data_IF_951098647607
#
_entry.id   IF_951098647607
#
_cell.length_a   1.000
_cell.length_b   1.000
_cell.length_c   1.000
_cell.angle_alpha   90.00
_cell.angle_beta   90.00
_cell.angle_gamma   90.00
#
_symmetry.space_group_name_H-M   'P 1'
#
loop_
_entity.id
_entity.type
_entity.pdbx_description
1 polymer ?
#
# COMPACT_ATOMS: atom_id res chain seq x y z
N UNK A 1 -10.79 3.72 -12.65
CA UNK A 1 -10.32 3.53 -11.12
C UNK A 1 -10.39 1.96 -11.66
N UNK A 2 -9.66 1.14 -10.60
CA UNK A 2 -10.17 -0.43 -10.34
C UNK A 2 -11.26 -0.47 -9.52
N UNK A 3 -12.08 -1.38 -9.43
CA UNK A 3 -12.88 -1.62 -8.74
C UNK A 3 -12.35 -2.69 -7.30
N UNK A 4 -13.53 -2.80 -6.44
CA UNK A 4 -12.92 -2.84 -5.03
C UNK A 4 -12.68 -5.05 -5.59
N UNK A 5 -13.66 -5.35 -6.10
CA UNK A 5 -13.21 -6.82 -6.84
C UNK A 5 -11.99 -7.04 -7.28
N UNK A 6 -11.52 -6.11 -8.53
CA UNK A 6 -9.76 -6.49 -9.04
C UNK A 6 -8.83 -5.87 -8.17
N UNK A 7 -9.32 -5.22 -6.75
CA UNK A 7 -8.24 -5.16 -5.75
C UNK A 7 -8.23 -6.42 -4.82
N UNK A 8 -9.44 -6.93 -4.99
CA UNK A 8 -9.00 -8.14 -4.03
C UNK A 8 -8.81 -9.47 -4.67
N UNK A 9 -9.03 -9.19 -5.94
CA UNK A 9 -8.17 -10.45 -6.65
C UNK A 9 -6.49 -10.24 -6.93
N UNK A 10 -6.45 -8.87 -7.33
CA UNK A 10 -4.55 -8.67 -7.22
C UNK A 10 -4.14 -8.38 -5.54
N UNK A 11 -4.70 -8.65 -4.80
CA UNK A 11 -4.04 -8.34 -3.50
C UNK A 11 -4.00 -9.76 -3.27
N UNK A 12 -4.67 -10.73 -3.38
CA UNK A 12 -5.10 -12.05 -3.42
C UNK A 12 -3.89 -13.18 -4.16
N UNK A 13 -3.84 -12.54 -5.45
CA UNK A 13 -2.92 -13.43 -5.74
C UNK A 13 -1.26 -12.64 -6.32
N UNK A 14 -1.24 -11.20 -5.86
CA UNK A 14 -0.01 -11.06 -5.75
C UNK A 14 -0.10 -9.93 -4.66
N UNK A 15 -0.60 -9.87 -3.60
CA UNK A 15 -0.13 -9.76 -2.20
C UNK A 15 0.76 -10.22 -1.81
N UNK A 16 1.16 -9.20 -1.18
CA UNK A 16 2.84 -9.61 -0.49
C UNK A 16 2.97 -8.90 1.46
N UNK A 17 3.26 -9.93 2.31
CA UNK A 17 2.95 -9.56 3.89
C UNK A 17 3.64 -8.31 3.56
N UNK A 18 3.09 -7.03 4.09
CA UNK A 18 3.69 -5.63 4.22
C UNK A 18 3.77 -4.71 5.80
N UNK A 19 4.76 -4.51 6.44
CA UNK A 19 4.41 -3.69 7.23
C UNK A 19 4.53 -2.13 7.20
N UNK A 20 3.27 -1.40 7.83
CA UNK A 20 3.01 0.01 7.60
C UNK A 20 3.94 0.54 8.66
N UNK A 21 4.61 1.75 8.59
CA UNK A 21 5.57 2.44 9.07
C UNK A 21 4.92 3.73 9.47
N UNK A 22 4.39 4.78 10.35
CA UNK A 22 4.05 5.87 10.14
C UNK A 22 5.03 6.78 11.24
N UNK A 23 5.52 8.26 11.10
CA UNK A 23 5.86 8.62 12.18
C UNK A 23 7.13 7.86 12.69
N UNK A 24 8.07 6.66 12.20
CA UNK A 24 8.47 5.99 12.60
C UNK A 24 8.31 4.62 13.29
N UNK A 25 6.93 4.52 13.13
CA UNK A 25 6.38 3.32 14.78
C UNK A 25 6.06 2.39 13.65
N UNK A 26 5.90 1.11 13.79
CA UNK A 26 4.97 -0.04 12.74
C UNK A 26 4.00 0.26 13.50
N UNK A 27 2.60 0.41 12.62
CA UNK A 27 1.18 0.47 13.04
C UNK A 27 0.36 -0.67 12.59
N UNK A 28 0.63 -1.48 11.43
CA UNK A 28 0.06 -2.88 11.02
C UNK A 28 0.88 -3.37 10.57
N UNK A 29 0.71 -4.66 9.97
CA UNK A 29 0.72 -5.51 9.34
C UNK A 29 -0.27 -6.10 8.31
N UNK A 30 0.11 -5.96 6.86
CA UNK A 30 -0.98 -6.10 5.66
C UNK A 30 -0.60 -6.39 4.58
N UNK A 31 -1.96 -6.67 3.92
CA UNK A 31 -1.39 -7.56 2.08
C UNK A 31 -1.54 -6.17 1.38
N UNK A 32 -0.30 -5.77 0.90
CA UNK A 32 0.24 -4.53 -0.14
C UNK A 32 0.79 -5.43 -1.61
N UNK A 33 0.07 -4.85 -2.61
CA UNK A 33 1.08 -5.27 -3.86
C UNK A 33 1.93 -3.49 -3.96
N UNK A 34 2.62 -3.95 -4.85
CA UNK A 34 3.90 -2.84 -5.49
C UNK A 34 3.97 -3.07 -6.65
N UNK A 35 3.76 -2.18 -7.73
CA UNK A 35 4.06 -2.62 -8.97
C UNK A 35 3.42 -0.75 -9.13
N UNK A 36 4.26 -1.14 -10.51
CA UNK A 36 4.48 0.25 -11.79
C UNK A 36 4.85 1.36 -11.03
N UNK A 37 5.51 2.10 -9.62
CA UNK A 37 5.37 2.86 -8.99
C UNK A 37 4.41 3.59 -8.09
N UNK A 38 3.01 2.14 -8.12
CA UNK A 38 2.20 1.94 -7.54
C UNK A 38 2.43 0.98 -6.31
N UNK A 39 1.60 1.32 -5.20
CA UNK A 39 0.85 0.79 -3.96
C UNK A 39 -0.12 0.38 -3.80
N UNK A 40 -0.49 -0.64 -3.79
CA UNK A 40 -2.45 -0.99 -3.35
C UNK A 40 -2.26 -1.59 -2.08
N UNK A 41 -3.29 -1.28 -1.23
CA UNK A 41 -3.92 -2.29 0.40
C UNK A 41 -5.28 -1.75 0.39
N UNK A 42 -5.83 -2.79 1.82
CA UNK A 42 -7.14 -2.37 1.78
C UNK A 42 -7.13 -1.90 3.35
N UNK A 43 -5.60 -1.51 3.97
CA UNK A 43 -5.57 -0.74 4.71
C UNK A 43 -5.68 0.82 4.45
N UNK A 44 -5.51 1.91 5.55
CA UNK A 44 -5.44 3.30 5.16
C UNK A 44 -4.08 3.30 5.14
N UNK A 45 -3.61 3.82 4.41
CA UNK A 45 -2.55 4.80 3.84
C UNK A 45 -2.50 5.99 4.06
N UNK A 46 -1.06 7.01 4.34
CA UNK A 46 -1.23 8.17 4.50
C UNK A 46 0.14 8.92 3.59
N UNK A 47 0.36 9.49 2.84
CA UNK A 47 1.35 10.32 2.55
C UNK A 47 2.34 10.78 3.53
N UNK A 48 3.53 10.16 3.28
CA UNK A 48 4.45 9.66 4.16
C UNK A 48 5.01 8.51 5.11
N UNK A 49 3.85 7.78 4.93
CA UNK A 49 4.27 6.29 5.23
C UNK A 49 5.20 5.57 4.76
N UNK A 50 6.11 4.77 5.32
CA UNK A 50 6.70 3.77 4.70
C UNK A 50 5.74 2.47 4.60
N UNK A 51 5.68 1.78 3.54
CA UNK A 51 5.22 0.58 3.17
C UNK A 51 6.62 -0.32 2.95
N UNK A 52 7.18 -1.20 3.93
CA UNK A 52 8.00 -1.78 4.25
C UNK A 52 8.00 -3.53 4.04
N UNK A 53 8.50 -4.01 2.23
CA UNK A 53 7.87 -5.29 1.85
C UNK A 53 9.65 -6.09 1.97
N UNK A 54 9.81 -7.49 2.26
CA UNK A 54 10.79 -7.63 2.02
C UNK A 54 11.82 -7.15 3.42
N UNK A 55 13.07 -6.31 2.30
CA UNK A 55 14.29 -5.81 3.05
C UNK A 55 14.11 -4.18 2.18
N UNK A 56 13.16 -3.93 1.49
CA UNK A 56 12.53 -2.51 1.31
C UNK A 56 11.40 -1.70 1.59
N UNK A 57 11.95 -0.36 1.99
CA UNK A 57 10.70 0.80 2.19
C UNK A 57 10.33 1.54 1.37
N UNK A 58 9.02 1.83 0.99
CA UNK A 58 8.44 2.61 0.29
C UNK A 58 7.40 3.15 0.88
N UNK A 59 8.52 4.65 0.37
CA UNK A 59 7.71 5.57 0.78
C UNK A 59 6.51 6.10 0.16
N UNK A 60 5.32 6.44 1.25
CA UNK A 60 3.98 6.80 0.38
C UNK A 60 3.91 8.67 -0.23
N UNK A 61 4.04 8.66 -1.47
CA UNK A 61 4.08 10.03 -1.89
C UNK A 61 3.00 10.82 -2.08
N UNK A 62 1.57 10.14 -2.74
CA UNK A 62 0.41 10.44 -3.05
C UNK A 62 -0.76 9.65 -2.55
N UNK A 63 -1.81 9.86 -2.19
CA UNK A 63 -2.87 8.84 -2.01
C UNK A 63 -4.10 8.63 -2.36
N UNK A 64 -4.95 8.03 -2.79
CA UNK A 64 -6.23 8.34 -3.61
C UNK A 64 -7.41 7.37 -2.83
N UNK A 65 -7.89 7.23 -1.75
CA UNK A 65 -8.90 6.51 -1.75
C UNK A 65 -10.10 5.71 -3.12
N UNK A 66 -10.43 4.51 -2.78
CA UNK A 66 -11.32 3.52 -3.40
C UNK A 66 -12.78 3.88 -2.98
N UNK A 67 -13.99 3.36 -4.05
CA UNK A 67 -14.71 3.35 -3.81
C UNK A 67 -15.40 2.57 -2.31
N UNK A 68 -16.23 3.31 -1.77
CA UNK A 68 -16.30 3.53 -0.45
C UNK A 68 -15.34 3.48 0.23
N UNK A 69 -13.95 3.76 0.77
CA UNK A 69 -13.01 3.53 0.90
C UNK A 69 -12.34 2.25 1.64
N UNK A 70 -12.81 1.12 0.61
CA UNK A 70 -12.24 -0.24 0.81
C UNK A 70 -11.50 -0.72 0.44
N UNK A 71 -10.59 0.29 -0.27
CA UNK A 71 -9.27 -0.14 -0.72
C UNK A 71 -8.34 1.55 -0.89
N UNK A 72 -6.96 1.37 -0.75
CA UNK A 72 -6.15 2.76 -1.39
C UNK A 72 -5.37 2.45 -2.05
N UNK A 73 -4.92 3.37 -2.69
CA UNK A 73 -4.24 3.33 -4.05
C UNK A 73 -2.80 4.32 -3.93
N UNK A 74 -1.74 4.58 -3.58
CA UNK A 74 -0.73 5.52 -3.64
C UNK A 74 0.18 5.37 -4.41
N UNK A 75 1.02 6.21 -4.68
CA UNK A 75 2.44 6.45 -5.74
C UNK A 75 3.40 6.56 -4.42
N UNK A 76 4.40 5.68 -5.04
CA UNK A 76 5.46 5.55 -3.96
C UNK A 76 7.27 6.15 -4.75
N UNK A 77 8.56 6.27 -3.65
CA UNK A 77 9.58 6.12 -4.06
C UNK A 77 9.82 5.14 -2.85
N UNK A 78 11.07 4.27 -4.05
CA UNK A 78 12.30 3.76 -3.33
C UNK A 78 13.00 4.48 -2.13
N UNK A 79 12.74 3.98 -0.46
CA UNK A 79 13.32 4.52 0.57
C UNK A 79 14.71 3.81 0.75
N UNK A 80 15.83 4.10 1.19
CA UNK A 80 17.10 3.48 1.48
C UNK A 80 17.28 3.38 2.41
#
# INVERSE_FOLDING_TARGET
MMTFEQVQNLLNNMGLIATIARNGKDIATVKAVVINGQIITQYPIEIGDLIKIHNKSHKVLSVAAGAEDLFFQGTYNDYV
#
